data_IF_220494771096
#
_entry.id   IF_220494771096
#
_cell.length_a   1.000
_cell.length_b   1.000
_cell.length_c   1.000
_cell.angle_alpha   90.00
_cell.angle_beta   90.00
_cell.angle_gamma   90.00
#
_symmetry.space_group_name_H-M   'P 1'
#
loop_
_entity.id
_entity.type
_entity.pdbx_description
1 polymer ?
#
# COMPACT_ATOMS: atom_id res chain seq x y z
N UNK A 1 -5.45 21.95 -4.29
CA UNK A 1 -6.50 21.60 -4.31
C UNK A 1 -6.78 21.40 -2.34
N UNK A 2 -8.18 22.38 -2.02
CA UNK A 2 -8.12 22.06 -0.89
C UNK A 2 -8.32 20.43 -0.01
N UNK A 3 -7.92 20.22 0.82
CA UNK A 3 -7.94 18.84 1.20
C UNK A 3 -9.34 18.16 2.16
N UNK A 4 -10.11 19.12 1.53
CA UNK A 4 -11.52 18.99 1.78
C UNK A 4 -11.90 17.77 1.05
N UNK A 5 -11.14 16.23 1.49
CA UNK A 5 -11.06 15.23 0.35
C UNK A 5 -12.30 14.54 0.73
N UNK A 6 -13.56 14.27 -0.21
CA UNK A 6 -14.33 13.15 -0.21
C UNK A 6 -14.18 12.26 0.80
N UNK A 7 -14.71 12.21 1.89
CA UNK A 7 -14.43 11.13 2.64
C UNK A 7 -15.85 10.59 2.78
N UNK A 8 -16.43 9.41 2.95
CA UNK A 8 -17.19 8.86 2.98
C UNK A 8 -17.68 8.36 4.39
N UNK A 9 -18.29 9.23 5.43
CA UNK A 9 -18.91 8.94 6.41
C UNK A 9 -18.99 7.60 6.71
N UNK A 10 -18.93 6.88 7.78
CA UNK A 10 -19.21 5.58 8.50
C UNK A 10 -18.73 4.82 7.26
N UNK A 11 -18.52 4.60 5.97
CA UNK A 11 -17.92 3.67 5.18
C UNK A 11 -17.71 2.44 5.72
N UNK A 12 -16.88 2.38 6.85
CA UNK A 12 -15.57 1.51 7.23
C UNK A 12 -16.00 1.15 9.02
N UNK A 13 -17.50 1.84 9.02
CA UNK A 13 -17.86 2.09 10.73
C UNK A 13 -17.70 -0.02 10.87
N UNK A 14 -17.00 -0.24 11.96
CA UNK A 14 -16.63 -1.39 12.94
C UNK A 14 -16.16 -1.95 12.19
N UNK A 15 -15.09 -1.70 11.07
CA UNK A 15 -14.16 -2.78 10.26
C UNK A 15 -12.84 -2.42 10.71
N UNK A 16 -11.91 -3.57 10.88
CA UNK A 16 -10.63 -3.49 11.66
C UNK A 16 -9.82 -3.73 10.30
N UNK A 17 -8.78 -2.33 9.98
CA UNK A 17 -8.14 -2.65 9.09
C UNK A 17 -6.39 -2.26 9.27
N UNK A 18 -5.63 -2.79 8.65
CA UNK A 18 -4.08 -2.92 8.87
C UNK A 18 -3.73 -2.62 7.60
N UNK A 19 -2.83 -1.75 8.04
CA UNK A 19 -1.85 -0.83 6.42
C UNK A 19 -0.36 -1.22 7.04
N UNK A 20 0.26 -1.54 6.21
CA UNK A 20 1.77 -1.47 6.37
C UNK A 20 2.52 -0.45 5.34
N UNK A 21 3.94 0.16 6.02
CA UNK A 21 4.73 1.63 5.76
C UNK A 21 3.10 2.81 5.91
N UNK A 22 2.67 2.30 6.78
CA UNK A 22 1.30 3.42 7.58
C UNK A 22 2.19 4.82 8.03
N UNK A 23 3.45 4.99 8.12
CA UNK A 23 3.88 6.15 8.92
C UNK A 23 4.29 7.15 7.67
N UNK A 24 3.85 6.86 6.71
CA UNK A 24 4.29 8.18 5.89
C UNK A 24 3.64 7.58 4.54
N UNK A 25 4.03 8.79 2.93
CA UNK A 25 3.20 8.37 1.65
C UNK A 25 1.85 8.19 1.18
N UNK A 26 1.67 6.80 0.77
CA UNK A 26 0.87 6.11 0.51
C UNK A 26 0.10 6.03 1.25
N UNK A 27 0.57 4.64 2.23
CA UNK A 27 0.15 3.92 3.83
C UNK A 27 -0.26 4.97 4.61
N UNK A 28 0.81 5.94 5.03
CA UNK A 28 -0.54 7.35 5.56
C UNK A 28 -1.78 8.01 5.08
N UNK A 29 -1.10 8.28 4.07
CA UNK A 29 -3.03 9.03 3.48
C UNK A 29 -4.19 7.56 3.30
N UNK A 30 -3.67 6.32 2.97
CA UNK A 30 -4.60 5.13 3.20
C UNK A 30 -5.39 5.17 4.78
N UNK A 31 -4.04 5.08 5.56
CA UNK A 31 -4.07 4.60 6.84
C UNK A 31 -5.52 5.69 7.74
N UNK A 32 -5.61 6.84 7.05
CA UNK A 32 -5.97 8.12 7.38
C UNK A 32 -7.26 7.96 6.96
N UNK A 33 -7.40 7.54 5.76
CA UNK A 33 -9.02 7.80 4.98
C UNK A 33 -9.54 6.63 5.63
N UNK A 34 -9.00 5.46 5.93
CA UNK A 34 -10.08 4.56 6.60
C UNK A 34 -10.62 4.94 7.96
N UNK A 35 -9.29 5.70 8.89
CA UNK A 35 -9.47 6.28 10.37
C UNK A 35 -10.67 7.63 9.89
N UNK A 36 -11.04 8.41 8.94
CA UNK A 36 -11.84 8.97 8.81
C UNK A 36 -13.15 8.82 8.47
N UNK A 37 -12.99 7.48 7.73
CA UNK A 37 -14.23 6.52 6.68
C UNK A 37 -14.80 5.88 8.21
N UNK A 38 -14.22 5.71 9.45
CA UNK A 38 -15.28 4.72 10.71
C UNK A 38 -14.81 3.49 11.07
N UNK A 39 -13.00 3.55 10.19
CA UNK A 39 -12.28 1.77 10.68
C UNK A 39 -11.50 2.39 12.01
N UNK A 40 -11.15 0.90 12.78
CA UNK A 40 -10.10 0.89 13.85
C UNK A 40 -9.02 0.53 13.17
N UNK A 41 -7.78 1.53 12.97
CA UNK A 41 -7.11 1.52 12.11
C UNK A 41 -5.58 0.85 12.79
N UNK A 42 -4.75 -0.14 12.31
CA UNK A 42 -3.76 -0.47 12.59
C UNK A 42 -2.61 0.01 11.70
N UNK A 43 -2.04 0.76 11.78
CA UNK A 43 -0.66 1.09 11.20
C UNK A 43 0.50 0.10 11.61
N UNK A 44 1.30 -0.64 10.53
CA UNK A 44 2.71 -0.95 10.82
C UNK A 44 3.74 -0.67 10.11
N UNK A 45 4.76 -0.28 10.55
CA UNK A 45 5.61 0.63 10.20
C UNK A 45 7.30 0.41 11.00
N UNK A 46 8.14 0.93 10.52
CA UNK A 46 9.43 1.01 10.99
C UNK A 46 10.05 2.55 12.15
N UNK A 47 9.01 3.14 11.43
CA UNK A 47 9.92 4.63 12.41
C UNK A 47 8.58 5.40 13.51
N UNK A 48 8.31 4.94 14.55
CA UNK A 48 7.57 4.73 16.04
C UNK A 48 6.85 6.74 16.15
N UNK A 49 7.71 7.64 15.95
CA UNK A 49 7.74 8.68 16.17
C UNK A 49 6.53 9.34 14.82
N UNK A 50 6.78 8.72 13.67
CA UNK A 50 6.01 9.22 12.45
C UNK A 50 4.51 8.50 12.48
N UNK A 51 4.57 6.92 13.22
CA UNK A 51 3.55 6.57 13.33
C UNK A 51 2.64 6.71 15.09
N UNK A 52 3.10 7.51 15.66
CA UNK A 52 2.91 8.02 17.26
C UNK A 52 2.19 9.15 16.74
N UNK A 53 2.56 10.48 16.04
CA UNK A 53 2.62 11.56 15.25
C UNK A 53 1.28 11.28 14.38
N UNK A 54 1.52 10.23 13.62
CA UNK A 54 -0.12 9.86 13.04
C UNK A 54 -1.12 9.21 13.52
N UNK A 55 -0.84 8.37 14.96
CA UNK A 55 -1.71 8.10 15.70
C UNK A 55 -2.88 9.20 16.63
N UNK A 56 -1.85 10.64 16.78
CA UNK A 56 -2.45 11.47 17.77
C UNK A 56 -3.46 12.25 16.96
N UNK A 57 -2.98 12.36 15.87
CA UNK A 57 -3.64 13.36 14.69
C UNK A 57 -5.01 12.68 14.33
N UNK A 58 -5.10 11.23 14.70
CA UNK A 58 -6.43 10.09 14.32
C UNK A 58 -7.32 10.79 15.27
N UNK A 59 -6.90 10.76 16.47
CA UNK A 59 -7.40 10.90 17.83
C UNK A 59 -7.94 12.81 18.01
N UNK A 60 -7.27 13.04 17.60
CA UNK A 60 -7.89 14.74 17.21
C UNK A 60 -8.49 14.72 16.45
N UNK A 61 -8.89 14.17 15.29
CA UNK A 61 -10.07 14.49 14.14
C UNK A 61 -10.99 13.48 14.53
N UNK A 62 -11.08 12.58 16.03
CA UNK A 62 -11.99 11.48 16.58
C UNK A 62 -12.30 10.06 15.63
N UNK A 63 -10.70 9.87 15.18
CA UNK A 63 -10.76 8.24 14.51
C UNK A 63 -10.04 7.91 14.78
N UNK A 64 -10.33 6.15 15.47
CA UNK A 64 -9.89 5.42 15.54
C UNK A 64 -8.36 4.36 15.08
N UNK A 65 -7.04 4.97 15.92
CA UNK A 65 -5.57 4.26 15.23
C UNK A 65 -5.15 3.90 16.60
N UNK A 66 -3.95 2.82 15.82
CA UNK A 66 -2.89 2.02 16.76
C UNK A 66 -2.11 1.97 15.99
N UNK A 67 -0.60 2.58 16.06
CA UNK A 67 0.44 2.20 15.10
C UNK A 67 1.85 0.92 15.96
N UNK A 68 1.78 -0.13 15.30
CA UNK A 68 3.00 -1.01 15.89
C UNK A 68 3.96 -1.12 15.21
N UNK A 69 5.44 -0.87 15.58
CA UNK A 69 6.94 -0.92 15.27
C UNK A 69 7.02 -2.43 15.05
N UNK A 70 6.91 -2.11 13.45
CA UNK A 70 7.03 -3.64 13.01
C UNK A 70 7.79 -3.89 11.30
N UNK A 71 8.99 -4.65 11.58
CA UNK A 71 9.39 -4.81 10.48
C UNK A 71 8.72 -6.05 9.70
N UNK A 72 8.24 -5.74 8.47
CA UNK A 72 7.46 -6.62 7.50
C UNK A 72 7.90 -7.84 7.15
N UNK A 73 9.13 -7.59 7.09
CA UNK A 73 10.16 -8.90 6.78
C UNK A 73 10.67 -9.96 7.79
N UNK A 74 10.39 -9.30 8.87
CA UNK A 74 10.41 -10.29 10.15
C UNK A 74 9.20 -11.06 10.70
N UNK A 75 9.06 -12.79 10.30
CA UNK A 75 8.46 -13.60 10.12
C UNK A 75 7.72 -13.02 12.06
N UNK A 76 8.20 -13.05 13.36
CA UNK A 76 7.66 -13.53 14.50
C UNK A 76 7.78 -12.19 14.91
N UNK A 77 8.01 -10.69 14.61
CA UNK A 77 7.33 -9.55 14.32
C UNK A 77 5.69 -9.05 13.83
N UNK A 78 5.68 -9.68 12.48
CA UNK A 78 4.13 -9.55 11.86
C UNK A 78 3.34 -10.92 13.11
N UNK A 79 3.93 -12.16 12.85
CA UNK A 79 2.69 -12.53 13.81
C UNK A 79 2.30 -12.05 14.94
N UNK A 80 3.68 -11.50 16.00
CA UNK A 80 3.18 -10.74 17.04
C UNK A 80 2.40 -9.68 17.23
N UNK A 81 2.40 -8.58 16.09
CA UNK A 81 1.52 -7.87 15.65
C UNK A 81 0.14 -8.05 15.47
N UNK A 82 0.51 -8.70 14.69
CA UNK A 82 -1.34 -9.19 13.99
C UNK A 82 -1.96 -10.11 15.48
N UNK A 83 -1.42 -11.00 16.25
CA UNK A 83 -2.01 -11.39 17.17
C UNK A 83 -2.46 -10.16 18.01
N UNK A 84 -1.62 -9.03 17.68
CA UNK A 84 -2.34 -8.05 19.09
C UNK A 84 -3.59 -7.97 18.38
N UNK A 85 -3.41 -7.08 17.17
CA UNK A 85 -4.82 -6.92 16.45
C UNK A 85 -5.66 -8.09 16.79
N UNK A 86 -5.79 -9.10 16.91
CA UNK A 86 -6.97 -10.17 17.27
C UNK A 86 -7.29 -10.25 18.48
N UNK A 87 -6.24 -9.64 18.78
CA UNK A 87 -6.47 -10.16 20.62
C UNK A 87 -7.56 -8.95 20.79
N UNK A 88 -7.61 -7.50 20.28
CA UNK A 88 -7.98 -6.57 20.52
C UNK A 88 -9.51 -6.11 19.51
N UNK A 89 -9.30 -7.18 18.63
CA UNK A 89 -10.32 -6.65 18.14
C UNK A 89 -11.25 -7.90 17.99
N UNK A 90 -10.98 -9.17 17.62
CA UNK A 90 -11.20 -10.46 17.42
C UNK A 90 -11.40 -11.05 15.64
N UNK A 91 -10.81 -9.64 15.18
CA UNK A 91 -11.64 -9.57 13.65
C UNK A 91 -10.52 -8.92 12.99
N UNK A 92 -10.37 -9.15 11.59
CA UNK A 92 -9.60 -8.20 10.58
C UNK A 92 -10.42 -8.19 9.32
N UNK A 93 -11.05 -7.06 8.61
CA UNK A 93 -11.39 -7.05 7.61
C UNK A 93 -10.60 -6.59 6.19
N UNK A 94 -9.98 -5.94 6.38
CA UNK A 94 -9.14 -5.45 5.31
C UNK A 94 -7.90 -4.88 5.94
N UNK A 95 -6.44 -6.14 4.87
CA UNK A 95 -5.17 -6.01 4.68
C UNK A 95 -4.77 -4.83 3.42
N UNK A 96 -4.19 -3.83 3.91
CA UNK A 96 -3.39 -2.62 2.93
C UNK A 96 -1.69 -3.21 3.11
N UNK A 97 -1.48 -4.31 2.14
CA UNK A 97 0.45 -4.27 1.93
C UNK A 97 0.84 -3.22 0.92
N UNK A 98 1.18 -2.06 1.60
CA UNK A 98 2.11 -0.95 1.11
C UNK A 98 3.58 -0.92 1.28
N UNK A 99 4.05 -1.43 2.33
CA UNK A 99 5.31 -1.89 2.70
C UNK A 99 5.96 -1.47 1.85
N UNK A 100 7.19 -0.86 1.02
CA UNK A 100 7.66 -1.29 -0.04
C UNK A 100 9.23 -0.20 0.03
N UNK A 101 10.76 -1.06 -0.24
CA UNK A 101 12.01 -0.88 -0.93
C UNK A 101 12.04 -0.20 -2.06
N UNK A 102 12.41 0.83 -2.38
CA UNK A 102 12.75 0.97 -4.11
C UNK A 102 14.53 1.25 -3.76
N UNK A 103 14.78 0.42 -5.12
CA UNK A 103 16.32 0.46 -5.51
C UNK A 103 16.25 0.81 -6.97
N UNK A 104 17.30 1.84 -7.26
CA UNK A 104 17.74 1.85 -8.89
C UNK A 104 19.21 1.51 -8.52
N UNK A 105 19.35 -0.03 -9.85
CA UNK A 105 20.27 -0.53 -10.25
C UNK A 105 19.88 -1.44 -11.36
N UNK A 106 20.48 -1.81 -12.31
CA UNK A 106 20.42 -2.71 -13.43
C UNK A 106 20.96 -3.84 -12.74
N UNK A 107 20.96 -4.98 -13.44
CA UNK A 107 21.42 -6.25 -13.20
C UNK A 107 22.64 -6.57 -12.47
N UNK A 108 23.08 -5.75 -13.20
CA UNK A 108 25.17 -5.99 -12.85
C UNK A 108 25.50 -5.08 -12.27
N UNK A 109 24.90 -3.87 -11.74
CA UNK A 109 25.41 -2.87 -10.84
C UNK A 109 24.26 -3.43 -9.39
N UNK A 110 23.73 -4.24 -9.13
CA UNK A 110 22.35 -4.44 -7.85
C UNK A 110 23.44 -5.47 -7.70
N UNK A 111 23.52 -5.63 -5.83
CA UNK A 111 23.97 -6.63 -5.43
C UNK A 111 23.32 -8.00 -5.10
N UNK A 112 23.42 -9.20 -4.74
CA UNK A 112 22.27 -10.06 -3.92
C UNK A 112 21.98 -9.98 -2.78
N UNK A 113 22.86 -8.90 -1.80
CA UNK A 113 21.76 -8.37 -0.85
C UNK A 113 21.00 -7.29 -0.74
N UNK A 114 20.85 -6.63 -1.76
CA UNK A 114 20.38 -5.65 -2.20
C UNK A 114 19.34 -6.12 -2.81
N UNK A 115 19.15 -6.82 -3.91
CA UNK A 115 18.02 -7.80 -4.58
C UNK A 115 17.06 -8.53 -3.33
N UNK A 116 18.03 -9.04 -2.52
CA UNK A 116 16.98 -10.31 -1.16
C UNK A 116 16.19 -9.31 -0.79
N UNK A 117 17.05 -7.73 -0.49
CA UNK A 117 16.47 -6.95 0.58
C UNK A 117 15.12 -6.61 -0.01
N UNK A 118 15.26 -6.25 -1.43
CA UNK A 118 13.99 -5.71 -2.13
C UNK A 118 12.78 -6.59 -2.65
N UNK A 119 13.48 -7.47 -2.82
CA UNK A 119 12.45 -8.77 -2.51
C UNK A 119 11.87 -9.22 -1.18
N UNK A 120 12.50 -9.33 -0.15
CA UNK A 120 12.17 -9.18 1.28
C UNK A 120 10.54 -8.23 1.83
N UNK A 121 11.15 -7.02 1.30
CA UNK A 121 10.06 -5.84 1.71
C UNK A 121 9.24 -6.31 0.87
N UNK A 122 9.47 -6.04 -0.39
CA UNK A 122 8.29 -5.74 -1.28
C UNK A 122 7.34 -6.94 -1.69
N UNK A 123 7.74 -7.84 -1.70
CA UNK A 123 7.16 -9.49 -2.28
C UNK A 123 6.81 -10.40 -0.85
N UNK A 124 8.40 -11.13 -0.04
CA UNK A 124 8.06 -11.72 1.48
C UNK A 124 6.97 -11.41 2.12
N UNK A 125 7.42 -10.06 2.04
CA UNK A 125 6.37 -9.43 3.05
C UNK A 125 4.34 -9.67 3.49
N UNK A 126 4.65 -9.19 2.05
CA UNK A 126 2.67 -9.62 1.64
C UNK A 126 2.51 -11.14 1.93
N UNK A 127 3.80 -12.10 1.62
CA UNK A 127 3.53 -13.33 1.86
C UNK A 127 3.62 -13.51 3.56
N UNK A 128 3.81 -13.29 4.40
CA UNK A 128 4.30 -13.19 5.91
C UNK A 128 3.04 -12.40 6.46
N UNK A 129 2.81 -11.52 5.86
CA UNK A 129 1.19 -10.38 6.84
C UNK A 129 -0.11 -10.98 5.95
N UNK A 130 -0.27 -11.51 5.05
CA UNK A 130 -1.16 -12.30 4.29
C UNK A 130 -1.34 -13.93 5.21
N UNK A 131 0.04 -14.48 5.48
CA UNK A 131 -0.36 -15.88 6.15
C UNK A 131 -1.13 -15.79 7.37
N UNK A 132 -0.72 -14.79 8.36
CA UNK A 132 -1.63 -14.80 9.50
C UNK A 132 -2.52 -13.94 9.44
N UNK A 133 -3.14 -12.98 8.54
CA UNK A 133 -4.17 -12.29 8.56
C UNK A 133 -5.32 -13.31 8.02
N UNK A 134 -5.24 -13.62 6.82
CA UNK A 134 -5.93 -14.89 5.95
C UNK A 134 -6.85 -15.84 7.00
N UNK A 135 -6.40 -16.56 7.86
CA UNK A 135 -6.71 -17.45 8.88
C UNK A 135 -8.00 -16.65 9.39
N UNK A 136 -7.62 -15.39 10.01
CA UNK A 136 -8.62 -14.71 10.79
C UNK A 136 -9.87 -14.13 10.00
N UNK A 137 -9.22 -13.61 8.78
CA UNK A 137 -10.57 -13.14 7.68
C UNK A 137 -11.42 -14.03 6.92
N UNK A 138 -10.82 -15.80 7.11
CA UNK A 138 -12.02 -16.52 6.71
C UNK A 138 -13.29 -16.62 7.53
N UNK A 139 -13.41 -15.88 8.88
CA UNK A 139 -14.33 -15.98 9.41
C UNK A 139 -15.57 -15.14 9.07
N UNK A 140 -15.13 -14.00 8.52
CA UNK A 140 -16.14 -12.91 8.11
C UNK A 140 -15.70 -12.71 6.39
N UNK A 141 -14.95 -12.88 5.68
CA UNK A 141 -14.02 -12.34 4.11
C UNK A 141 -14.00 -11.09 5.09
N UNK A 142 -13.46 -10.64 3.76
CA UNK A 142 -12.80 -9.27 3.90
C UNK A 142 -12.25 -9.07 2.15
N UNK A 143 -11.26 -7.78 2.25
CA UNK A 143 -10.26 -7.52 0.93
C UNK A 143 -9.06 -7.16 1.36
N UNK A 144 -7.76 -7.97 0.99
CA UNK A 144 -6.59 -7.40 0.60
C UNK A 144 -6.22 -6.73 -0.65
N UNK A 145 -5.33 -5.65 -0.35
CA UNK A 145 -5.04 -4.80 -1.40
C UNK A 145 -3.57 -4.58 -1.38
N UNK A 146 -2.79 -4.96 -1.97
CA UNK A 146 -1.53 -5.48 -2.58
C UNK A 146 -1.24 -4.07 -3.49
N UNK A 147 0.03 -2.98 -2.77
CA UNK A 147 0.25 -1.77 -3.57
C UNK A 147 1.43 -2.38 -4.65
N UNK A 148 1.04 -2.22 -6.42
CA UNK A 148 1.79 -2.55 -7.07
C UNK A 148 2.65 -1.18 -7.49
N UNK A 149 3.19 -1.47 -8.81
CA UNK A 149 3.44 -0.44 -9.42
C UNK A 149 3.41 -0.58 -11.32
N UNK A 150 3.14 0.68 -12.00
CA UNK A 150 3.66 0.54 -13.27
C UNK A 150 5.16 0.00 -14.01
N UNK A 151 5.89 -0.32 -13.37
CA UNK A 151 7.49 -1.31 -12.79
C UNK A 151 6.85 -2.79 -13.27
N UNK A 152 5.25 -2.91 -12.69
CA UNK A 152 5.00 -4.01 -12.95
C UNK A 152 5.21 -4.72 -14.70
N UNK A 153 4.87 -3.83 -15.15
CA UNK A 153 4.12 -4.00 -16.45
C UNK A 153 5.14 -3.12 -17.95
N UNK A 154 5.74 -1.91 -17.33
CA UNK A 154 6.23 -1.12 -18.53
C UNK A 154 7.53 -0.23 -17.31
N UNK A 155 8.32 -0.50 -17.63
CA UNK A 155 9.80 -0.42 -16.17
C UNK A 155 10.50 1.07 -17.09
N UNK A 156 11.74 2.26 -16.62
CA UNK A 156 12.61 2.86 -16.65
C UNK A 156 13.65 1.99 -16.70
N UNK A 157 14.87 1.93 -16.73
CA UNK A 157 16.13 1.72 -16.86
C UNK A 157 16.69 1.86 -15.28
N UNK A 158 17.49 0.71 -14.99
CA UNK A 158 17.87 0.56 -13.77
C UNK A 158 17.02 0.37 -12.78
N UNK A 159 15.96 -0.16 -12.65
CA UNK A 159 15.03 -0.73 -11.86
C UNK A 159 14.56 -2.58 -11.94
N UNK A 160 15.24 -2.39 -11.76
CA UNK A 160 15.77 -4.20 -11.77
C UNK A 160 15.05 -5.27 -10.79
N UNK A 161 15.61 -4.66 -9.89
CA UNK A 161 14.70 -5.42 -8.87
C UNK A 161 13.65 -5.24 -8.27
N UNK A 162 13.19 -3.75 -8.16
CA UNK A 162 11.79 -3.32 -7.86
C UNK A 162 11.31 -3.84 -9.38
N UNK A 163 11.14 -3.53 -10.20
CA UNK A 163 10.32 -4.03 -11.23
C UNK A 163 10.08 -5.89 -11.19
N UNK A 164 10.82 -6.36 -10.97
CA UNK A 164 10.68 -7.70 -10.81
C UNK A 164 9.64 -7.95 -9.56
N UNK A 165 10.27 -7.44 -8.72
CA UNK A 165 9.41 -7.83 -6.95
C UNK A 165 7.74 -6.86 -7.60
N UNK A 166 7.54 -5.97 -7.88
CA UNK A 166 6.33 -5.33 -8.69
C UNK A 166 5.34 -5.97 -9.34
N UNK A 167 6.01 -6.81 -10.62
CA UNK A 167 5.74 -8.02 -11.02
C UNK A 167 5.03 -9.28 -10.40
N UNK A 168 6.11 -9.35 -9.51
CA UNK A 168 5.71 -10.80 -8.74
C UNK A 168 4.21 -10.37 -8.00
N UNK A 169 4.29 -9.05 -7.16
CA UNK A 169 3.13 -8.94 -6.72
C UNK A 169 1.61 -8.86 -7.50
N UNK A 170 1.80 -8.20 -8.67
CA UNK A 170 0.80 -8.40 -9.42
C UNK A 170 0.39 -10.16 -9.55
N UNK A 171 1.39 -11.01 -9.82
CA UNK A 171 0.83 -12.17 -9.88
C UNK A 171 0.72 -13.26 -8.74
N UNK A 172 1.10 -12.45 -6.92
CA UNK A 172 0.84 -13.30 -6.12
C UNK A 172 -0.36 -12.79 -5.89
N UNK A 173 -0.68 -11.54 -6.03
CA UNK A 173 -2.25 -11.10 -6.00
C UNK A 173 -3.55 -11.86 -6.47
N UNK A 174 -3.16 -12.17 -8.09
CA UNK A 174 -4.00 -13.14 -8.49
C UNK A 174 -4.34 -14.15 -8.11
N UNK A 175 -3.11 -15.07 -7.72
CA UNK A 175 -3.17 -16.33 -7.13
C UNK A 175 -3.54 -16.52 -5.92
N UNK A 176 -3.90 -15.26 -4.89
CA UNK A 176 -4.22 -15.19 -4.08
C UNK A 176 -6.11 -15.38 -3.76
N UNK A 177 -6.35 -14.44 -5.07
CA UNK A 177 -7.83 -14.50 -5.30
C UNK A 177 -8.19 -15.57 -4.95
N UNK A 178 -7.78 -16.14 -6.43
CA UNK A 178 -7.74 -17.28 -6.72
C UNK A 178 -8.26 -18.40 -5.06
N UNK A 179 -7.29 -18.78 -4.55
CA UNK A 179 -7.39 -19.18 -3.69
C UNK A 179 -8.48 -19.12 -2.68
N UNK A 180 -8.93 -17.52 -1.86
CA UNK A 180 -9.46 -16.94 -1.14
C UNK A 180 -10.44 -16.47 -1.51
N UNK A 181 -11.22 -16.67 -2.71
CA UNK A 181 -12.79 -15.71 -2.98
C UNK A 181 -13.68 -17.16 -2.53
N UNK A 182 -13.72 -18.34 -2.57
CA UNK A 182 -14.83 -19.24 -2.10
C UNK A 182 -14.41 -18.72 -0.16
N UNK A 183 -13.44 -18.46 0.33
CA UNK A 183 -13.48 -17.67 1.45
C UNK A 183 -14.19 -16.38 1.69
N UNK A 184 -15.33 -15.49 0.92
CA UNK A 184 -15.42 -14.47 0.60
C UNK A 184 -14.33 -13.48 1.15
N UNK A 185 -13.14 -13.42 0.64
CA UNK A 185 -11.70 -12.76 0.68
C UNK A 185 -11.51 -12.47 -0.89
N UNK A 186 -11.62 -10.89 -0.96
CA UNK A 186 -10.79 -10.30 -2.06
C UNK A 186 -9.52 -9.97 -2.08
N UNK A 187 -9.25 -10.60 -2.85
CA UNK A 187 -7.68 -10.01 -3.63
C UNK A 187 -7.16 -9.56 -4.65
N UNK A 188 -6.41 -7.78 -4.52
CA UNK A 188 -6.49 -6.81 -5.64
C UNK A 188 -5.03 -6.35 -5.99
N UNK A 189 -3.98 -5.93 -6.63
CA UNK A 189 -3.53 -5.12 -6.90
C UNK A 189 -3.48 -3.65 -7.08
N UNK A 190 -3.24 -2.68 -6.73
CA UNK A 190 -3.52 -1.46 -7.09
C UNK A 190 -1.60 -0.98 -7.44
N UNK A 191 -2.28 -0.77 -9.15
CA UNK A 191 -0.82 -0.27 -10.31
C UNK A 191 -0.39 0.95 -10.14
N UNK A 192 0.52 1.20 -9.42
CA UNK A 192 0.33 3.05 -9.12
C UNK A 192 1.43 3.87 -9.95
N UNK A 193 0.76 4.79 -10.50
CA UNK A 193 2.26 5.70 -11.41
C UNK A 193 3.13 6.36 -10.34
N UNK A 194 3.19 7.31 -10.90
CA UNK A 194 4.56 8.56 -10.26
C UNK A 194 3.50 9.19 -8.84
N UNK A 195 3.89 9.85 -8.13
CA UNK A 195 3.19 9.61 -6.61
C UNK A 195 4.19 10.51 -5.65
N UNK A 196 3.68 11.91 -5.32
CA UNK A 196 4.77 12.58 -4.77
C UNK A 196 4.59 12.22 -2.96
N UNK A 197 5.66 10.99 -3.26
CA UNK A 197 6.44 10.61 -1.34
C UNK A 197 7.32 11.06 -1.22
N UNK A 198 7.41 10.84 0.17
CA UNK A 198 9.25 11.04 0.78
C UNK A 198 10.16 10.15 -0.03
N UNK A 199 9.81 8.78 -0.44
CA UNK A 199 10.48 8.17 -1.51
C UNK A 199 10.32 8.48 -2.44
N UNK A 200 9.30 9.21 -3.25
CA UNK A 200 9.94 9.25 -4.65
C UNK A 200 10.55 10.97 -5.13
N UNK A 201 10.28 11.77 -3.76
CA UNK A 201 10.82 13.61 -3.50
C UNK A 201 12.78 12.80 -3.57
N UNK A 202 12.88 11.89 -2.86
CA UNK A 202 14.27 11.81 -2.53
C UNK A 202 15.15 11.35 -3.46
N UNK A 203 14.35 10.56 -4.47
CA UNK A 203 15.12 9.63 -5.66
C UNK A 203 14.81 10.90 -6.83
N UNK A 204 14.15 11.86 -6.90
CA UNK A 204 14.08 12.68 -7.97
C UNK A 204 15.19 13.75 -7.58
N UNK A 205 15.46 14.23 -6.42
CA UNK A 205 16.37 14.90 -5.94
C UNK A 205 17.32 14.58 -6.13
N UNK A 206 17.85 13.57 -5.78
CA UNK A 206 19.11 12.69 -5.75
C UNK A 206 19.36 12.55 -7.64
N UNK A 207 18.51 12.56 -8.30
CA UNK A 207 18.64 12.12 -9.62
C UNK A 207 18.78 13.81 -10.44
N UNK A 208 18.65 14.53 -9.70
CA UNK A 208 19.38 15.94 -10.14
C UNK A 208 17.95 16.86 -10.82
N UNK A 209 16.88 16.36 -10.37
CA UNK A 209 15.57 17.09 -9.72
C UNK A 209 15.59 18.40 -9.11
N UNK A 210 15.06 19.72 -9.41
CA UNK A 210 14.77 20.25 -8.28
C UNK A 210 13.29 20.71 -7.98
N UNK A 211 13.11 21.14 -6.91
CA UNK A 211 11.69 21.58 -5.93
C UNK A 211 10.78 22.50 -7.16
N UNK A 212 11.38 22.84 -7.89
CA UNK A 212 11.12 23.92 -9.07
C UNK A 212 9.52 22.52 -10.11
N UNK A 213 10.69 21.74 -10.29
CA UNK A 213 10.37 20.76 -11.54
C UNK A 213 9.42 19.71 -10.95
N UNK A 214 9.30 19.45 -9.26
CA UNK A 214 9.34 17.92 -8.91
C UNK A 214 8.10 17.62 -9.07
N UNK A 215 7.86 16.61 -9.78
CA UNK A 215 6.44 16.01 -9.93
C UNK A 215 5.79 16.07 -11.04
N UNK A 216 6.24 17.40 -12.20
CA UNK A 216 5.84 17.68 -13.21
C UNK A 216 6.10 16.22 -14.50
N UNK A 217 5.60 15.95 -14.82
CA UNK A 217 5.15 15.23 -16.61
C UNK A 217 5.08 15.94 -17.61
N UNK A 218 6.09 16.26 -18.59
CA UNK A 218 5.46 16.62 -19.54
C UNK A 218 5.33 15.73 -20.76
N UNK A 219 4.00 15.36 -20.71
CA UNK A 219 3.43 14.41 -21.29
C UNK A 219 2.01 14.84 -21.49
N UNK A 220 1.51 15.50 -22.81
CA UNK A 220 0.06 16.08 -23.28
C UNK A 220 -0.99 14.69 -23.57
N UNK A 221 -0.90 13.84 -23.24
CA UNK A 221 -1.07 12.10 -22.99
C UNK A 221 -1.28 11.81 -21.39
N UNK A 222 -0.91 12.71 -20.46
CA UNK A 222 -1.16 11.84 -18.83
C UNK A 222 -1.63 13.57 -18.30
N UNK A 223 -1.81 13.33 -16.88
CA UNK A 223 -2.57 14.47 -16.18
C UNK A 223 -1.43 15.42 -15.64
N UNK A 224 -0.29 15.55 -16.63
CA UNK A 224 1.03 16.06 -16.52
C UNK A 224 1.12 16.51 -15.12
N UNK A 225 1.21 15.70 -13.96
CA UNK A 225 1.20 15.65 -12.46
C UNK A 225 1.86 14.09 -12.48
N UNK A 226 2.58 13.95 -11.04
CA UNK A 226 2.43 12.91 -10.40
C UNK A 226 0.65 12.90 -9.28
N UNK A 227 0.43 11.79 -9.25
CA UNK A 227 -0.69 12.01 -8.03
C UNK A 227 -0.21 12.13 -7.02
N UNK A 228 -1.25 12.40 -6.08
CA UNK A 228 -0.85 12.46 -4.56
C UNK A 228 -1.08 11.68 -3.64
N UNK A 229 -0.58 11.26 -2.42
CA UNK A 229 -0.96 9.98 -1.72
C UNK A 229 -2.62 9.56 -1.80
N UNK A 230 -3.05 10.56 -1.32
CA UNK A 230 -4.41 10.78 -0.78
C UNK A 230 -5.51 10.42 -2.57
N UNK A 231 -5.04 10.31 -3.76
CA UNK A 231 -5.73 9.78 -4.89
C UNK A 231 -5.44 8.28 -4.90
N UNK A 232 -4.33 7.93 -4.37
CA UNK A 232 -4.11 6.47 -3.85
C UNK A 232 -4.98 5.61 -3.24
N UNK A 233 -4.74 6.60 -1.94
CA UNK A 233 -5.95 6.17 -1.10
C UNK A 233 -7.44 6.07 -1.62
N UNK A 234 -7.79 6.52 -2.06
CA UNK A 234 -9.13 6.78 -2.94
C UNK A 234 -9.90 5.82 -3.30
N UNK A 235 -8.89 4.72 -4.32
CA UNK A 235 -8.99 4.24 -5.44
C UNK A 235 -8.33 2.82 -4.02
N UNK A 236 -7.64 2.66 -3.30
CA UNK A 236 -7.54 1.56 -2.39
C UNK A 236 -9.15 1.15 -1.51
N UNK A 237 -9.16 2.62 -0.54
CA UNK A 237 -10.35 2.42 0.00
C UNK A 237 -12.17 1.82 -0.71
N UNK A 238 -11.92 2.07 -1.89
CA UNK A 238 -13.16 1.88 -3.10
C UNK A 238 -12.49 0.45 -3.05
N UNK A 239 -11.52 -0.19 -3.67
CA UNK A 239 -11.28 -1.52 -4.06
C UNK A 239 -11.83 -2.12 -2.50
N UNK A 240 -11.18 -2.20 -1.46
CA UNK A 240 -11.45 -2.64 0.06
C UNK A 240 -12.85 -2.58 0.33
N UNK A 241 -14.13 -1.77 -0.02
CA UNK A 241 -15.50 -1.36 0.00
C UNK A 241 -16.15 -2.42 -0.49
N UNK A 242 -17.57 -2.63 -0.32
CA UNK A 242 -18.84 -3.44 -1.40
C UNK A 242 -18.91 -2.74 -2.15
N UNK A 243 -18.81 -1.51 -2.43
CA UNK A 243 -18.80 -1.05 -4.21
C UNK A 243 -18.03 -1.77 -5.29
N UNK A 244 -16.46 -2.31 -4.51
CA UNK A 244 -15.89 -3.75 -5.43
C UNK A 244 -15.78 -4.68 -5.46
N UNK A 245 -16.95 -5.11 -4.95
CA UNK A 245 -17.66 -6.65 -4.97
C UNK A 245 -17.26 -7.78 -5.85
N UNK A 246 -17.09 -7.05 -7.63
CA UNK A 246 -17.40 -7.52 -8.25
C UNK A 246 -15.52 -7.34 -9.08
N UNK A 247 -14.92 -6.87 -8.32
CA UNK A 247 -13.32 -6.57 -8.56
C UNK A 247 -12.79 -7.53 -7.89
N UNK A 248 -11.57 -8.86 -8.59
CA UNK A 248 -10.99 -10.13 -7.80
C UNK A 248 -10.07 -10.54 -8.62
N UNK A 249 -8.49 -10.24 -8.08
CA UNK A 249 -7.88 -10.68 -8.93
C UNK A 249 -7.07 -9.71 -9.85
N UNK A 250 -7.34 -8.49 -10.12
CA UNK A 250 -7.29 -7.53 -11.07
C UNK A 250 -6.13 -6.34 -10.28
N UNK A 251 -5.31 -6.18 -11.60
CA UNK A 251 -4.62 -5.28 -11.42
C UNK A 251 -5.50 -3.70 -11.83
N UNK A 252 -5.65 -2.89 -10.66
CA UNK A 252 -6.23 -1.28 -10.79
C UNK A 252 -5.31 -0.48 -10.80
N UNK A 253 -5.67 0.31 -12.05
CA UNK A 253 -4.48 1.04 -12.27
C UNK A 253 -4.73 2.58 -12.06
N UNK A 254 -4.07 3.02 -11.30
CA UNK A 254 -4.08 4.48 -10.42
C UNK A 254 -2.90 5.12 -10.74
N UNK A 255 -2.19 5.66 -12.07
CA UNK A 255 -1.47 5.99 -12.92
C UNK A 255 -1.17 7.19 -13.18
N UNK A 256 -2.30 7.96 -13.80
CA UNK A 256 -2.46 9.04 -14.02
C UNK A 256 -2.45 9.41 -15.49
N UNK A 257 -2.82 7.86 -16.21
CA UNK A 257 -2.81 7.95 -18.07
C UNK A 257 -1.15 7.26 -18.23
N UNK A 258 -0.37 7.50 -17.24
CA UNK A 258 1.08 7.12 -17.18
C UNK A 258 1.71 5.74 -18.61
N UNK A 259 0.33 4.76 -18.56
CA UNK A 259 0.53 3.54 -19.08
C UNK A 259 -0.73 3.56 -20.55
N UNK A 260 -1.52 4.52 -20.63
CA UNK A 260 -2.39 4.20 -21.20
C UNK A 260 -1.79 4.19 -22.90
N UNK A 261 -0.35 4.88 -23.33
CA UNK A 261 -0.16 4.84 -24.35
C UNK A 261 1.21 4.44 -24.68
N UNK A 262 1.06 2.64 -23.84
CA UNK A 262 2.07 1.68 -24.06
C UNK A 262 1.68 0.85 -25.14
#
# INVERSE_FOLDING_TARGET
MNENNYFIPDRFKGKVVIVTGAESGIGNATATRFAREGASVYGFGLRDELGQAWVQRMRDAAGEATFFVCDVTNISKVEESINKVVAAQGRIDVLVNNAARFLVGDVTDTSEADWDSVMAVNLKSIFLTSKFTIPVMKKTGGAIINIASVHAFASYNKYAAYAASKGAVVSLSRQMALDHTADGIRVNSVVVGGVNTDMSIGLALAGGATMDNLGFIEDPKVVGRTGHPTEIAAGITFLASPDASFIVGSPFWIDGGLTADL
#
